data_IF_588417820073
#
_entry.id   IF_588417820073
#
_cell.length_a   1.000
_cell.length_b   1.000
_cell.length_c   1.000
_cell.angle_alpha   90.00
_cell.angle_beta   90.00
_cell.angle_gamma   90.00
#
_symmetry.space_group_name_H-M   'P 1'
#
loop_
_entity.id
_entity.type
_entity.pdbx_description
1 polymer ?
#
# COMPACT_ATOMS: atom_id res chain seq x y z
N UNK A 1 -10.06 -20.04 -20.34
CA UNK A 1 -9.12 -18.62 -20.07
C UNK A 1 -9.01 -18.83 -18.01
N UNK A 2 -10.37 -18.41 -17.77
CA UNK A 2 -10.46 -18.80 -16.33
C UNK A 2 -9.36 -19.43 -15.42
N UNK A 3 -9.53 -21.19 -15.77
CA UNK A 3 -9.25 -22.61 -15.21
C UNK A 3 -7.44 -22.40 -15.68
N UNK A 4 -7.15 -21.78 -17.20
CA UNK A 4 -5.69 -21.57 -17.27
C UNK A 4 -5.07 -20.76 -16.70
N UNK A 5 -5.63 -19.44 -15.77
CA UNK A 5 -5.36 -18.58 -15.49
C UNK A 5 -5.05 -19.13 -13.49
N UNK A 6 -6.09 -19.75 -13.18
CA UNK A 6 -6.06 -20.64 -12.10
C UNK A 6 -4.57 -21.70 -11.56
N UNK A 7 -4.92 -22.21 -12.61
CA UNK A 7 -3.63 -23.63 -12.76
C UNK A 7 -2.05 -22.75 -13.15
N UNK A 8 -1.82 -21.25 -14.27
CA UNK A 8 -0.85 -20.88 -14.58
C UNK A 8 -0.97 -19.44 -14.31
N UNK A 9 -0.76 -18.82 -13.56
CA UNK A 9 -0.96 -17.39 -13.13
C UNK A 9 0.34 -16.55 -13.90
N UNK A 10 0.85 -17.10 -14.21
CA UNK A 10 1.67 -16.00 -15.56
C UNK A 10 0.78 -16.18 -16.71
N UNK A 11 0.01 -16.98 -17.08
CA UNK A 11 -0.14 -17.28 -18.49
C UNK A 11 -0.96 -15.78 -18.66
N UNK A 12 -1.82 -14.98 -17.46
CA UNK A 12 -2.30 -13.58 -18.08
C UNK A 12 -2.01 -12.54 -17.10
N UNK A 13 -1.87 -11.41 -17.55
CA UNK A 13 -1.93 -10.25 -16.48
C UNK A 13 -2.98 -9.31 -16.10
N UNK A 14 -3.38 -9.62 -15.00
CA UNK A 14 -4.23 -8.39 -14.10
C UNK A 14 -4.44 -7.44 -14.11
N UNK A 15 -2.92 -6.97 -14.39
CA UNK A 15 -2.61 -5.81 -14.60
C UNK A 15 -3.31 -4.58 -15.71
N UNK A 16 -4.03 -3.36 -15.35
CA UNK A 16 -4.03 -2.83 -16.55
C UNK A 16 -4.15 -1.51 -16.53
N UNK A 17 -4.34 -0.54 -17.21
CA UNK A 17 -4.09 0.52 -17.26
C UNK A 17 -5.80 1.76 -17.61
N UNK A 18 -5.50 2.50 -17.30
CA UNK A 18 -6.87 3.64 -17.73
C UNK A 18 -6.64 4.72 -17.46
N UNK A 19 -7.07 5.72 -19.13
CA UNK A 19 -7.00 6.64 -18.71
C UNK A 19 -8.02 7.30 -18.98
N UNK A 20 -8.56 8.55 -17.98
CA UNK A 20 -9.43 9.46 -18.08
C UNK A 20 -9.49 10.91 -17.73
N UNK A 21 -9.09 11.75 -18.85
CA UNK A 21 -9.28 13.34 -18.47
C UNK A 21 -8.22 14.03 -18.50
N UNK A 22 -6.82 13.25 -18.42
CA UNK A 22 -5.79 13.56 -18.10
C UNK A 22 -5.06 12.62 -17.17
N UNK A 23 -5.67 11.90 -16.30
CA UNK A 23 -4.93 11.12 -15.15
C UNK A 23 -5.03 9.45 -15.46
N UNK A 24 -4.01 9.12 -15.42
CA UNK A 24 -3.51 7.35 -15.24
C UNK A 24 -3.85 6.67 -14.32
N UNK A 25 -4.65 5.95 -14.31
CA UNK A 25 -4.76 4.96 -13.40
C UNK A 25 -3.90 4.24 -13.96
N UNK A 26 -3.15 3.11 -13.19
CA UNK A 26 -1.91 2.19 -12.73
C UNK A 26 -3.27 1.04 -12.83
N UNK A 27 -3.43 -0.15 -12.49
CA UNK A 27 -3.84 -1.24 -11.72
C UNK A 27 -3.19 -2.43 -11.54
N UNK A 28 -2.12 -2.73 -10.34
CA UNK A 28 -1.35 -3.59 -9.91
C UNK A 28 -1.99 -5.00 -9.50
N UNK A 29 -2.32 -6.10 -10.28
CA UNK A 29 -2.50 -7.19 -9.69
C UNK A 29 -1.43 -7.62 -8.87
N UNK A 30 -1.69 -7.78 -7.11
CA UNK A 30 -0.57 -8.02 -6.27
C UNK A 30 -0.93 -9.84 -5.19
N UNK A 31 -2.11 -10.14 -6.06
CA UNK A 31 -2.63 -11.53 -5.25
C UNK A 31 -1.87 -12.11 -6.80
N UNK A 32 -2.06 -12.59 -7.37
CA UNK A 32 -1.67 -13.58 -8.49
C UNK A 32 -0.36 -13.28 -9.18
N UNK A 33 0.25 -11.59 -9.45
CA UNK A 33 1.72 -11.56 -9.79
C UNK A 33 2.52 -11.82 -8.56
N UNK A 34 2.51 -12.10 -7.56
CA UNK A 34 3.01 -12.53 -6.20
C UNK A 34 4.30 -13.81 -6.46
N UNK A 35 5.31 -13.21 -6.30
CA UNK A 35 6.53 -14.37 -6.19
C UNK A 35 6.79 -14.43 -4.88
N UNK A 36 6.61 -15.43 -4.15
CA UNK A 36 6.88 -15.90 -2.68
C UNK A 36 8.44 -16.30 -2.64
N UNK A 37 8.65 -16.54 -3.89
CA UNK A 37 10.55 -17.00 -3.76
C UNK A 37 11.17 -18.09 -3.69
N UNK A 38 12.44 -18.71 -3.39
CA UNK A 38 13.01 -19.75 -3.73
C UNK A 38 14.29 -20.22 -3.06
N UNK A 39 14.71 -20.80 -3.03
CA UNK A 39 16.04 -21.04 -2.21
C UNK A 39 17.02 -19.79 -3.43
N UNK A 40 16.87 -19.42 -4.15
CA UNK A 40 17.52 -18.52 -5.18
C UNK A 40 16.74 -17.38 -5.84
N UNK A 41 15.47 -17.31 -5.57
CA UNK A 41 15.03 -15.67 -5.49
C UNK A 41 14.52 -15.24 -4.63
N UNK A 42 14.69 -13.88 -4.40
CA UNK A 42 14.26 -13.42 -3.27
C UNK A 42 12.46 -13.13 -3.52
N UNK A 43 11.64 -12.92 -2.55
CA UNK A 43 10.18 -13.06 -2.64
C UNK A 43 10.22 -11.58 -3.02
N UNK A 44 8.65 -10.98 -4.18
CA UNK A 44 8.30 -9.75 -4.44
C UNK A 44 6.62 -9.63 -4.32
N UNK A 45 6.53 -8.75 -4.43
CA UNK A 45 5.09 -8.25 -4.34
C UNK A 45 4.15 -8.53 -5.39
N UNK A 46 5.22 -8.10 -6.76
CA UNK A 46 4.69 -8.28 -8.32
C UNK A 46 6.40 -8.95 -8.24
N UNK A 47 6.23 -9.85 -9.64
CA UNK A 47 7.28 -10.15 -10.41
C UNK A 47 7.83 -9.13 -10.77
N UNK A 48 9.20 -9.29 -11.13
CA UNK A 48 10.30 -8.27 -12.00
C UNK A 48 9.88 -7.89 -13.37
N UNK A 49 9.05 -8.61 -14.12
CA UNK A 49 8.70 -8.49 -15.46
C UNK A 49 7.42 -7.41 -15.24
N UNK A 50 6.41 -7.67 -14.64
CA UNK A 50 5.33 -7.04 -13.99
C UNK A 50 5.34 -5.70 -13.74
N UNK A 51 6.39 -5.43 -12.52
CA UNK A 51 7.23 -4.36 -12.04
C UNK A 51 7.47 -3.44 -13.37
N UNK A 52 8.33 -3.99 -14.11
CA UNK A 52 8.70 -3.34 -14.87
C UNK A 52 7.82 -2.50 -15.71
N UNK A 53 7.00 -3.13 -16.19
CA UNK A 53 5.65 -2.77 -16.54
C UNK A 53 5.07 -1.89 -16.00
N UNK A 54 4.62 -1.97 -14.70
CA UNK A 54 4.07 -1.09 -13.73
C UNK A 54 4.98 0.05 -13.95
N UNK A 55 6.23 0.50 -13.66
CA UNK A 55 7.48 1.64 -14.19
C UNK A 55 7.26 2.12 -15.45
N UNK A 56 6.94 1.73 -16.80
CA UNK A 56 6.74 1.97 -17.80
C UNK A 56 5.67 2.83 -17.58
N UNK A 57 4.44 2.24 -16.97
CA UNK A 57 3.10 2.64 -17.19
C UNK A 57 2.74 3.97 -16.58
N UNK A 58 3.73 4.20 -15.36
CA UNK A 58 3.54 5.19 -14.70
C UNK A 58 4.32 6.21 -15.08
N UNK A 59 5.23 6.07 -15.77
CA UNK A 59 5.81 7.04 -16.51
C UNK A 59 4.74 7.95 -17.94
N UNK A 60 5.57 9.32 -18.10
CA UNK A 60 4.70 10.21 -18.90
C UNK A 60 3.79 11.70 -18.27
N UNK A 61 3.17 12.12 -19.05
CA UNK A 61 2.76 13.40 -18.63
C UNK A 61 1.33 13.56 -17.91
N UNK A 62 1.30 12.95 -16.84
CA UNK A 62 -0.43 13.18 -16.38
C UNK A 62 -0.91 14.39 -15.22
N UNK A 63 -2.05 14.08 -15.59
CA UNK A 63 -2.71 15.59 -14.78
C UNK A 63 -2.19 14.95 -13.07
N UNK A 64 -2.80 13.70 -13.12
CA UNK A 64 -2.82 12.88 -11.77
C UNK A 64 -2.38 11.27 -12.16
N UNK A 65 -1.45 10.79 -10.95
CA UNK A 65 -1.39 9.61 -11.34
C UNK A 65 -2.09 8.62 -10.36
N UNK A 66 -2.64 7.55 -10.36
CA UNK A 66 -2.90 6.43 -9.28
C UNK A 66 -3.07 5.36 -9.46
N UNK A 67 -2.01 4.66 -9.00
CA UNK A 67 -1.61 3.24 -8.68
C UNK A 67 -2.88 2.79 -7.40
N UNK A 68 -3.34 1.28 -8.28
CA UNK A 68 -4.73 0.87 -7.50
C UNK A 68 -3.59 -0.48 -6.99
N UNK A 69 -3.64 -0.98 -5.88
CA UNK A 69 -3.47 -2.25 -5.42
C UNK A 69 -4.21 -3.00 -4.85
N UNK A 70 -4.62 -4.10 -4.25
CA UNK A 70 -5.72 -4.98 -3.43
C UNK A 70 -5.57 -4.97 -1.91
N UNK A 71 -4.21 -4.71 -1.65
CA UNK A 71 -3.64 -4.21 0.07
C UNK A 71 -2.32 -2.90 -0.19
N UNK A 72 -2.99 -2.23 1.32
CA UNK A 72 -2.40 -1.13 1.49
C UNK A 72 -1.08 -1.58 1.22
N UNK A 73 0.07 -0.47 0.98
CA UNK A 73 1.28 -0.20 0.52
C UNK A 73 1.92 0.06 1.75
N UNK A 74 1.58 1.05 2.52
CA UNK A 74 2.17 2.05 3.75
C UNK A 74 0.53 1.31 4.54
N UNK A 75 1.33 0.72 5.88
CA UNK A 75 0.06 0.18 6.64
C UNK A 75 0.53 0.90 7.94
N UNK A 76 -0.08 0.74 9.05
CA UNK A 76 0.32 1.16 10.35
C UNK A 76 1.87 1.27 10.94
N UNK A 77 2.59 2.04 11.21
CA UNK A 77 3.77 1.51 11.76
C UNK A 77 4.09 0.71 12.32
N UNK A 78 3.43 0.07 13.39
CA UNK A 78 3.80 -1.34 14.10
C UNK A 78 3.24 -2.53 13.53
N UNK A 79 2.95 -2.43 12.93
CA UNK A 79 2.05 -3.37 11.55
C UNK A 79 3.06 -3.75 10.70
N UNK A 80 3.87 -2.58 9.70
CA UNK A 80 4.97 -2.22 9.24
C UNK A 80 6.00 -3.08 9.28
N UNK A 81 7.19 -2.95 10.67
CA UNK A 81 7.88 -2.98 11.44
C UNK A 81 7.86 -4.78 11.71
N UNK A 82 6.71 -4.82 12.23
CA UNK A 82 6.59 -6.44 12.68
C UNK A 82 6.12 -7.40 11.57
N UNK A 83 5.80 -7.14 10.55
CA UNK A 83 5.82 -7.66 9.16
C UNK A 83 7.65 -7.23 8.42
N UNK A 84 7.81 -6.47 8.44
CA UNK A 84 9.25 -6.73 7.71
C UNK A 84 10.50 -7.45 8.71
N UNK A 85 10.33 -7.68 10.55
CA UNK A 85 10.75 -8.40 10.96
C UNK A 85 10.61 -9.56 11.07
N UNK A 86 9.56 -9.99 10.69
CA UNK A 86 8.96 -11.16 10.24
C UNK A 86 9.56 -12.06 8.99
N UNK A 87 9.57 -10.86 7.94
CA UNK A 87 10.34 -11.37 6.58
C UNK A 87 11.91 -11.45 7.01
N UNK A 88 12.70 -10.24 7.67
CA UNK A 88 14.01 -10.80 7.58
C UNK A 88 14.24 -11.59 8.86
N UNK A 89 13.46 -12.50 9.72
CA UNK A 89 13.78 -13.60 10.85
C UNK A 89 13.79 -14.48 9.59
N UNK A 90 12.15 -14.87 8.81
CA UNK A 90 12.14 -15.70 7.94
C UNK A 90 13.10 -16.15 6.97
N UNK A 91 13.94 -15.05 6.54
CA UNK A 91 15.17 -15.16 5.79
C UNK A 91 16.54 -15.44 6.35
N UNK A 92 16.31 -15.59 7.61
CA UNK A 92 17.37 -16.07 8.61
C UNK A 92 18.29 -15.54 9.70
N UNK A 93 17.48 -13.75 9.55
CA UNK A 93 18.64 -13.26 10.71
C UNK A 93 18.97 -13.26 11.52
N UNK A 94 18.28 -14.72 12.67
CA UNK A 94 18.38 -15.31 13.87
C UNK A 94 18.27 -16.75 13.63
N UNK A 95 18.94 -17.28 12.47
CA UNK A 95 19.41 -18.35 12.43
C UNK A 95 18.04 -19.25 11.34
N UNK A 96 18.74 -20.31 11.54
CA UNK A 96 17.44 -21.50 10.78
C UNK A 96 16.53 -22.18 11.47
N UNK A 97 16.32 -21.95 12.58
CA UNK A 97 15.83 -22.86 13.40
C UNK A 97 14.61 -21.39 14.02
N UNK A 98 14.75 -20.44 13.29
CA UNK A 98 13.90 -19.57 14.00
C UNK A 98 13.09 -19.06 12.86
N UNK A 99 13.94 -19.23 11.60
CA UNK A 99 13.68 -19.09 10.32
C UNK A 99 12.25 -20.01 10.11
N UNK A 100 12.48 -21.12 10.35
CA UNK A 100 11.49 -22.06 9.99
C UNK A 100 10.24 -21.85 10.73
N UNK A 101 10.59 -21.66 11.96
CA UNK A 101 9.29 -21.57 12.95
C UNK A 101 8.74 -20.40 12.56
N UNK A 102 9.38 -19.19 12.10
CA UNK A 102 8.63 -17.73 11.52
C UNK A 102 7.81 -18.17 10.32
N UNK A 103 8.64 -18.13 9.20
CA UNK A 103 7.75 -19.06 8.18
C UNK A 103 6.42 -19.88 8.35
N UNK A 104 6.87 -21.27 9.42
CA UNK A 104 5.36 -21.62 9.88
C UNK A 104 4.02 -20.93 10.05
N UNK A 105 4.78 -19.85 10.98
CA UNK A 105 4.24 -18.66 11.71
C UNK A 105 3.22 -18.07 10.28
N UNK A 106 4.33 -17.69 9.43
CA UNK A 106 3.40 -16.30 8.45
C UNK A 106 2.64 -17.24 7.54
N UNK A 107 2.95 -18.42 7.16
CA UNK A 107 2.02 -19.44 6.30
C UNK A 107 0.64 -19.03 7.06
N UNK A 108 0.16 -19.52 8.39
CA UNK A 108 -0.30 -19.40 9.56
C UNK A 108 -1.42 -17.99 9.25
N UNK A 109 -0.68 -16.65 9.43
CA UNK A 109 -0.96 -15.27 9.70
C UNK A 109 -1.19 -15.02 8.78
N UNK A 110 -1.41 -15.23 7.67
CA UNK A 110 -1.94 -14.66 6.56
C UNK A 110 -0.92 -13.06 6.22
N UNK A 111 0.20 -12.80 6.27
CA UNK A 111 1.41 -11.87 6.23
C UNK A 111 1.17 -11.31 4.84
N UNK A 112 0.11 -10.59 4.43
CA UNK A 112 -0.01 -10.90 2.83
C UNK A 112 0.29 -8.95 2.57
N UNK A 113 0.61 -7.72 3.20
CA UNK A 113 1.29 -6.91 3.00
C UNK A 113 2.46 -6.26 2.47
N UNK A 114 2.80 -4.98 1.88
CA UNK A 114 4.06 -5.31 1.09
C UNK A 114 5.10 -4.81 2.06
N UNK A 115 4.88 -4.40 3.42
CA UNK A 115 5.70 -4.62 4.45
C UNK A 115 6.27 -5.67 5.08
N UNK A 116 5.61 -6.91 3.72
CA UNK A 116 5.81 -8.03 3.96
C UNK A 116 7.05 -8.53 2.70
N UNK A 117 7.47 -8.04 2.21
CA UNK A 117 7.94 -8.06 0.78
C UNK A 117 9.02 -6.69 0.64
N UNK A 118 9.53 -6.79 1.57
CA UNK A 118 10.95 -5.20 1.74
C UNK A 118 10.98 -4.89 0.37
N UNK A 119 11.82 -5.94 -0.57
CA UNK A 119 12.60 -5.27 -1.71
C UNK A 119 11.00 -4.70 -2.51
N UNK A 120 10.15 -5.26 -2.93
CA UNK A 120 9.16 -4.34 -3.19
C UNK A 120 8.62 -3.19 -2.67
N UNK A 121 8.70 -3.67 -1.61
CA UNK A 121 8.37 -1.67 -0.40
C UNK A 121 9.25 -0.94 -1.03
N UNK A 122 10.61 -1.23 -0.89
CA UNK A 122 11.53 -0.25 -1.72
C UNK A 122 11.26 0.19 -3.12
N UNK A 123 11.22 -0.66 -3.87
CA UNK A 123 11.10 -0.65 -5.30
C UNK A 123 10.03 0.83 -5.37
N UNK A 124 8.62 0.35 -4.71
CA UNK A 124 7.56 1.12 -4.36
C UNK A 124 7.74 2.47 -4.34
N UNK A 125 8.63 2.81 -3.03
CA UNK A 125 8.99 4.02 -2.44
C UNK A 125 9.82 4.79 -3.55
N UNK A 126 10.52 4.21 -4.31
CA UNK A 126 11.28 4.41 -5.27
C UNK A 126 10.69 5.37 -6.24
N UNK A 127 9.65 4.10 -7.03
CA UNK A 127 8.60 4.52 -7.79
C UNK A 127 7.92 5.90 -7.70
N UNK A 128 7.13 5.69 -6.37
CA UNK A 128 6.62 7.15 -5.85
C UNK A 128 7.60 8.47 -5.77
N UNK A 129 8.97 8.13 -5.76
CA UNK A 129 9.71 9.29 -5.27
C UNK A 129 10.07 9.91 -6.83
N UNK A 130 10.17 9.05 -7.58
CA UNK A 130 10.59 9.21 -8.94
C UNK A 130 9.35 10.14 -9.68
N UNK A 131 8.24 9.41 -9.64
CA UNK A 131 7.21 10.08 -10.12
C UNK A 131 7.05 11.45 -10.05
N UNK A 132 7.10 11.46 -8.37
CA UNK A 132 6.57 12.85 -7.33
C UNK A 132 7.34 14.47 -7.88
N UNK A 133 8.82 13.41 -7.68
CA UNK A 133 9.85 14.51 -8.37
C UNK A 133 10.22 14.70 -9.62
N UNK A 134 8.92 14.00 -10.96
CA UNK A 134 9.15 14.29 -12.10
C UNK A 134 10.65 13.67 -12.83
N UNK A 135 10.84 12.53 -12.16
CA UNK A 135 12.37 11.74 -13.11
C UNK A 135 11.50 10.85 -14.11
N UNK A 136 10.03 10.63 -13.94
CA UNK A 136 9.47 9.80 -14.92
C UNK A 136 8.73 10.04 -16.01
N UNK A 137 8.61 11.80 -16.22
CA UNK A 137 7.87 12.65 -17.01
C UNK A 137 7.63 13.84 -16.54
N UNK A 138 6.72 14.56 -16.61
CA UNK A 138 6.19 16.13 -15.89
C UNK A 138 5.80 15.75 -14.31
N UNK A 139 6.18 16.16 -13.41
CA UNK A 139 5.40 16.45 -12.23
C UNK A 139 3.86 15.95 -11.79
N UNK A 140 3.04 14.99 -11.70
CA UNK A 140 2.06 14.99 -11.84
C UNK A 140 1.31 16.22 -10.67
N UNK A 141 0.01 16.77 -11.05
CA UNK A 141 -0.37 17.27 -9.60
C UNK A 141 -0.85 16.80 -8.37
N UNK A 142 -0.85 15.71 -8.67
CA UNK A 142 -0.92 14.07 -7.62
C UNK A 142 -0.19 12.67 -7.93
N UNK A 143 0.41 12.22 -6.76
CA UNK A 143 0.10 11.26 -6.95
C UNK A 143 -0.49 9.87 -5.57
N UNK A 144 -1.42 9.02 -6.16
CA UNK A 144 -2.08 8.47 -5.02
C UNK A 144 -2.40 7.15 -5.38
N UNK A 145 -1.95 6.73 -4.42
CA UNK A 145 -2.17 4.53 -3.84
C UNK A 145 -3.54 4.53 -3.72
N UNK A 146 -4.31 4.01 -4.57
CA UNK A 146 -5.36 3.54 -4.00
C UNK A 146 -5.68 2.44 -3.85
N UNK A 147 -5.96 1.31 -2.35
CA UNK A 147 -6.10 0.09 -2.09
C UNK A 147 -7.74 0.08 -0.76
N UNK A 148 -7.70 -1.28 -0.11
CA UNK A 148 -8.43 -2.03 -0.26
C UNK A 148 -7.95 -3.00 1.03
N UNK A 149 -8.91 -4.00 1.34
CA UNK A 149 -8.99 -5.44 2.03
C UNK A 149 -8.77 -5.39 3.56
N UNK A 150 -8.52 -4.05 4.70
CA UNK A 150 -8.18 -3.91 5.62
C UNK A 150 -8.86 -3.41 6.85
N UNK A 151 -10.45 -3.88 6.19
CA UNK A 151 -11.77 -3.26 7.14
C UNK A 151 -11.90 -2.08 7.90
N UNK A 152 -10.97 -1.31 7.11
CA UNK A 152 -11.39 -0.06 7.84
C UNK A 152 -10.71 0.85 6.84
N UNK A 153 -11.06 2.27 6.75
CA UNK A 153 -10.50 3.63 5.94
C UNK A 153 -9.81 4.47 6.38
N UNK A 154 -9.10 5.02 5.87
CA UNK A 154 -7.99 5.81 5.96
C UNK A 154 -7.52 6.84 5.23
N UNK A 155 -6.77 8.14 5.18
CA UNK A 155 -5.83 8.64 4.38
C UNK A 155 -4.58 8.96 4.90
N UNK A 156 -3.27 8.53 4.48
CA UNK A 156 -1.95 8.72 5.07
C UNK A 156 -1.48 9.41 3.83
N UNK A 157 -0.85 10.41 4.36
CA UNK A 157 0.41 11.51 3.63
C UNK A 157 1.68 10.78 3.68
N UNK A 158 2.36 10.16 2.15
CA UNK A 158 3.49 10.25 1.95
C UNK A 158 4.59 10.98 2.12
N UNK A 159 5.40 11.27 2.68
CA UNK A 159 7.04 12.18 3.10
C UNK A 159 7.99 11.82 2.71
N UNK A 160 9.09 12.35 1.91
CA UNK A 160 10.31 12.02 1.51
C UNK A 160 11.01 12.31 1.99
N UNK A 161 12.95 12.15 2.23
CA UNK A 161 13.80 12.92 3.11
C UNK A 161 13.44 14.34 2.19
N UNK A 162 14.48 15.35 2.95
CA UNK A 162 14.19 16.49 2.97
C UNK A 162 15.78 17.16 1.72
N UNK A 163 16.00 16.31 1.23
CA UNK A 163 16.99 17.23 -0.07
C UNK A 163 16.58 18.22 -1.14
N UNK A 164 15.58 19.10 -0.28
CA UNK A 164 15.43 20.16 -1.58
C UNK A 164 14.98 19.63 -2.81
N UNK A 165 14.76 19.17 -3.34
CA UNK A 165 14.08 18.63 -4.59
C UNK A 165 12.16 19.08 -4.29
N UNK A 166 11.56 19.73 -5.00
CA UNK A 166 10.09 19.41 -5.24
C UNK A 166 9.34 18.51 -5.94
N UNK A 167 8.80 17.85 -4.60
CA UNK A 167 7.67 16.88 -4.71
C UNK A 167 6.73 17.28 -5.17
N UNK A 168 5.51 16.71 -6.16
CA UNK A 168 3.69 16.05 -6.26
C UNK A 168 3.92 15.76 -4.86
N UNK A 169 2.28 15.80 -4.03
CA UNK A 169 1.87 15.18 -3.22
C UNK A 169 1.78 13.78 -2.86
N UNK A 170 2.15 12.85 -2.68
CA UNK A 170 2.01 11.66 -2.65
C UNK A 170 0.94 11.25 -1.87
N UNK A 171 -0.17 10.64 -1.82
CA UNK A 171 -1.03 9.87 -0.63
C UNK A 171 -1.43 8.49 -0.80
N UNK A 172 -1.69 8.14 0.38
CA UNK A 172 -2.49 6.63 0.02
C UNK A 172 -4.00 6.94 0.68
N UNK A 173 -4.85 6.55 -0.23
CA UNK A 173 -6.18 6.22 0.13
C UNK A 173 -6.96 4.81 0.12
N UNK A 174 -7.15 4.20 1.23
CA UNK A 174 -8.05 2.81 1.57
C UNK A 174 -9.41 3.25 2.00
N UNK A 175 -10.03 2.53 1.37
CA UNK A 175 -11.32 2.71 2.04
C UNK A 175 -12.06 0.78 1.13
N UNK A 176 -12.71 0.34 2.62
CA UNK A 176 -12.25 -1.34 2.35
C UNK A 176 -13.50 -2.16 3.03
N UNK A 177 -14.63 -1.16 3.14
CA UNK A 177 -16.02 -1.97 4.31
C UNK A 177 -17.11 -1.58 3.17
N UNK A 178 -18.03 -2.90 2.88
CA UNK A 178 -19.01 -2.70 2.26
C UNK A 178 -20.25 -3.94 3.20
N UNK A 179 -19.90 -4.60 3.89
CA UNK A 179 -20.50 -5.54 4.89
C UNK A 179 -19.28 -6.61 5.40
N UNK A 180 -17.91 -6.03 6.53
CA UNK A 180 -17.40 -6.92 7.38
C UNK A 180 -17.16 -5.99 8.31
N UNK A 181 -18.03 -5.72 9.55
CA UNK A 181 -17.87 -5.03 10.65
C UNK A 181 -16.55 -5.82 11.27
N UNK A 182 -15.47 -5.27 11.73
CA UNK A 182 -14.77 -5.68 12.67
C UNK A 182 -15.02 -5.86 14.13
N UNK A 183 -15.05 -6.98 14.90
CA UNK A 183 -15.12 -7.39 15.81
C UNK A 183 -14.59 -5.87 17.26
N UNK A 184 -14.99 -5.14 17.94
CA UNK A 184 -14.63 -4.29 19.33
C UNK A 184 -13.16 -4.53 19.42
N UNK A 185 -12.66 -5.56 19.98
CA UNK A 185 -11.55 -6.10 20.31
C UNK A 185 -10.57 -5.89 19.25
N UNK A 186 -10.64 -6.67 17.86
CA UNK A 186 -10.08 -6.18 17.52
C UNK A 186 -9.64 -5.00 16.75
N UNK A 187 -10.90 -4.10 16.63
CA UNK A 187 -10.52 -2.69 16.22
C UNK A 187 -9.74 -1.94 17.39
N UNK A 188 -9.98 -2.13 18.70
CA UNK A 188 -8.81 -1.50 19.78
C UNK A 188 -7.58 -2.39 19.57
N UNK A 189 -6.87 -3.44 18.94
CA UNK A 189 -6.16 -4.09 18.59
C UNK A 189 -5.33 -3.00 17.38
N UNK A 190 -6.14 -2.64 16.48
CA UNK A 190 -5.75 -2.29 15.42
C UNK A 190 -5.57 -0.57 15.53
N UNK A 191 -6.14 -0.11 17.02
CA UNK A 191 -5.92 1.06 17.11
C UNK A 191 -4.93 1.43 18.07
N UNK A 192 -4.52 0.33 18.73
CA UNK A 192 -3.27 -0.15 19.52
C UNK A 192 -1.96 -0.19 18.64
N UNK A 193 -2.20 -0.84 17.65
CA UNK A 193 -0.84 -0.96 17.01
C UNK A 193 -0.26 0.41 16.10
N UNK A 194 -1.41 1.39 16.01
CA UNK A 194 -1.49 3.40 15.25
C UNK A 194 -0.69 3.66 16.85
N UNK A 195 -0.49 3.09 18.15
CA UNK A 195 0.32 3.76 18.71
C UNK A 195 1.58 3.88 18.95
N UNK A 196 2.27 5.26 19.55
CA UNK A 196 4.09 5.40 19.17
C UNK A 196 4.43 4.55 20.41
N UNK A 197 3.87 3.70 21.09
CA UNK A 197 4.64 2.88 21.99
C UNK A 197 4.84 0.85 21.19
N UNK A 198 3.78 0.98 20.61
CA UNK A 198 3.20 -0.32 19.89
C UNK A 198 4.58 -0.11 18.83
N UNK A 199 4.50 1.37 17.96
CA UNK A 199 5.76 1.35 17.01
C UNK A 199 6.80 1.19 17.75
N UNK A 200 7.55 2.00 18.83
CA UNK A 200 8.87 2.03 19.62
C UNK A 200 9.28 0.70 19.77
N UNK A 201 8.36 -0.33 19.82
CA UNK A 201 8.68 -1.80 20.45
C UNK A 201 8.79 -2.94 19.41
N UNK A 202 7.96 -2.52 18.03
CA UNK A 202 8.18 -3.25 16.71
C UNK A 202 9.43 -2.93 16.08
N UNK A 203 9.77 -1.04 15.88
CA UNK A 203 11.11 -0.85 15.64
C UNK A 203 12.21 -1.35 16.07
N UNK A 204 12.05 -1.60 17.61
CA UNK A 204 13.21 -2.16 18.07
C UNK A 204 13.28 -3.44 17.55
N UNK A 205 12.29 -4.63 17.71
CA UNK A 205 11.92 -5.62 17.09
C UNK A 205 13.21 -5.78 15.37
N UNK A 206 12.21 -4.95 14.87
CA UNK A 206 13.11 -5.00 13.13
C UNK A 206 14.58 -4.64 13.64
N UNK A 207 15.06 -3.63 13.96
CA UNK A 207 16.45 -3.81 14.11
C UNK A 207 17.21 -4.12 14.53
N UNK A 208 16.68 -4.94 15.20
CA UNK A 208 17.48 -6.31 15.72
C UNK A 208 17.37 -6.62 15.10
N UNK A 209 16.51 -7.48 14.45
CA UNK A 209 16.39 -8.15 13.17
C UNK A 209 17.16 -8.11 11.58
N UNK A 210 17.85 -6.62 11.59
CA UNK A 210 18.32 -6.17 10.50
C UNK A 210 17.69 -5.47 9.72
N UNK A 211 16.54 -5.28 9.92
CA UNK A 211 15.30 -4.21 8.87
C UNK A 211 15.89 -2.75 9.10
N UNK A 212 16.25 -2.54 7.91
CA UNK A 212 16.71 -1.14 7.32
C UNK A 212 15.22 0.06 8.18
N UNK A 213 15.87 1.63 7.88
CA UNK A 213 14.40 2.14 8.45
C UNK A 213 13.59 2.30 6.88
N UNK A 214 13.00 2.71 7.14
CA UNK A 214 12.20 2.89 5.50
C UNK A 214 12.65 4.13 4.84
N UNK A 215 12.82 3.93 3.40
CA UNK A 215 13.42 5.37 2.65
C UNK A 215 12.09 6.47 2.62
N UNK A 216 11.23 6.06 2.80
CA UNK A 216 9.84 7.72 3.07
C UNK A 216 8.94 7.40 4.56
N UNK A 217 8.95 8.10 5.01
CA UNK A 217 7.59 8.42 6.12
C UNK A 217 6.54 8.84 5.71
N UNK A 218 5.51 7.97 6.37
CA UNK A 218 4.05 8.46 6.21
C UNK A 218 3.37 8.68 7.55
N UNK A 219 2.63 9.36 7.70
CA UNK A 219 1.80 9.93 8.30
C UNK A 219 0.09 10.17 8.02
N UNK A 220 -0.90 10.07 9.24
CA UNK A 220 -2.39 9.74 8.86
C UNK A 220 -2.99 11.10 8.87
N UNK A 221 -3.39 11.93 7.31
CA UNK A 221 -4.48 12.65 7.37
C UNK A 221 -5.85 12.69 7.57
N UNK A 222 -6.60 11.25 7.44
CA UNK A 222 -7.90 11.34 7.73
C UNK A 222 -7.95 10.20 8.55
N UNK A 223 -9.09 9.48 8.69
CA UNK A 223 -9.14 7.98 9.80
C UNK A 223 -8.69 7.94 10.99
N UNK A 224 -8.81 6.74 11.55
CA UNK A 224 -9.51 5.25 10.89
C UNK A 224 -10.53 5.71 10.60
N UNK A 225 -11.33 5.13 10.32
CA UNK A 225 -12.79 4.80 9.98
C UNK A 225 -13.28 3.46 9.79
N UNK A 226 -14.02 2.72 10.43
CA UNK A 226 -14.25 1.26 10.95
C UNK A 226 -16.02 0.98 10.75
N UNK A 227 -16.85 2.33 10.23
CA UNK A 227 -17.79 1.86 9.74
C UNK A 227 -18.00 1.57 8.12
N UNK A 228 -19.26 0.94 7.49
CA UNK A 228 -19.60 0.38 5.59
C UNK A 228 -19.33 2.37 5.68
N UNK A 229 -18.20 2.29 4.22
CA UNK A 229 -18.24 3.47 3.28
C UNK A 229 -17.99 3.52 2.41
N UNK A 230 -18.41 4.84 1.49
CA UNK A 230 -17.84 4.82 0.22
C UNK A 230 -16.85 5.98 0.21
N UNK A 231 -15.80 5.98 -1.20
CA UNK A 231 -14.70 6.98 -1.00
C UNK A 231 -15.16 6.97 -2.54
N UNK A 232 -15.00 9.48 -2.49
CA UNK A 232 -15.33 9.52 -4.09
C UNK A 232 -14.07 10.45 -4.18
N UNK A 233 -13.89 10.29 -5.59
CA UNK A 233 -12.90 11.23 -6.28
C UNK A 233 -13.75 11.89 -6.87
N UNK A 234 -13.06 13.05 -6.77
CA UNK A 234 -13.57 14.47 -8.03
C UNK A 234 -12.76 14.66 -7.92
N UNK A 235 -12.59 15.47 -9.83
CA UNK A 235 -11.00 15.47 -10.61
C UNK A 235 -11.60 16.60 -11.66
N UNK A 236 -10.83 17.50 -11.99
CA UNK A 236 -10.99 19.06 -12.31
C UNK A 236 -9.68 19.52 -13.30
N UNK A 237 -9.28 18.82 -14.29
CA UNK A 237 -8.04 19.05 -14.40
C UNK A 237 -6.84 18.79 -13.74
N UNK A 238 -5.94 19.54 -13.51
CA UNK A 238 -5.23 19.16 -12.07
C UNK A 238 -5.35 19.93 -11.03
N UNK A 239 -7.20 19.63 -10.71
CA UNK A 239 -7.32 19.74 -8.95
C UNK A 239 -7.94 18.53 -8.87
N UNK A 240 -7.71 17.79 -7.53
CA UNK A 240 -8.27 16.62 -7.12
C UNK A 240 -9.23 17.01 -5.96
N UNK A 241 -10.26 16.07 -5.67
CA UNK A 241 -10.72 15.81 -3.74
C UNK A 241 -10.91 14.53 -3.48
N UNK A 242 -10.35 14.00 -2.41
CA UNK A 242 -11.61 12.89 -1.86
C UNK A 242 -12.42 12.89 -0.88
N UNK A 243 -13.14 12.25 -1.13
CA UNK A 243 -14.26 12.32 0.08
C UNK A 243 -14.72 10.93 0.61
N UNK A 244 -14.86 10.86 1.77
CA UNK A 244 -15.27 9.49 2.71
C UNK A 244 -16.77 9.72 3.22
N UNK A 245 -17.81 9.24 3.09
CA UNK A 245 -19.09 8.87 3.39
C UNK A 245 -19.42 8.02 4.26
N UNK A 246 -19.93 7.56 5.17
CA UNK A 246 -20.55 6.21 6.01
C UNK A 246 -21.87 6.13 5.43
N UNK A 247 -22.23 5.00 5.06
CA UNK A 247 -23.86 4.20 5.23
C UNK A 247 -24.21 4.42 6.67
N UNK A 248 -25.64 5.08 6.48
CA UNK A 248 -26.49 5.43 8.04
C UNK A 248 -27.62 4.51 7.46
N UNK A 249 -29.00 3.97 8.53
CA UNK A 249 -29.79 3.93 7.95
C UNK A 249 -30.70 4.77 7.66
N UNK A 250 -31.18 4.19 6.10
CA UNK A 250 -32.06 5.11 4.71
C UNK A 250 -31.33 5.32 3.96
N UNK A 251 -31.55 6.20 2.83
CA UNK A 251 -31.35 5.75 1.89
C UNK A 251 -29.86 7.42 1.70
N UNK A 252 -29.53 7.84 3.13
CA UNK A 252 -28.60 9.31 2.95
C UNK A 252 -27.16 8.39 3.27
N UNK A 253 -25.95 8.97 3.25
CA UNK A 253 -24.86 9.02 3.33
C UNK A 253 -24.31 9.97 4.58
N UNK A 254 -23.55 9.90 5.58
CA UNK A 254 -22.93 11.05 6.38
C UNK A 254 -21.57 10.77 6.43
N UNK A 255 -21.16 12.57 6.05
CA UNK A 255 -19.68 12.52 5.66
C UNK A 255 -18.76 12.34 6.72
N UNK A 256 -17.55 11.58 6.56
CA UNK A 256 -16.78 11.30 7.23
C UNK A 256 -15.44 12.22 7.36
N UNK A 257 -14.91 12.28 6.40
CA UNK A 257 -14.16 13.57 5.50
C UNK A 257 -13.75 13.71 4.78
N UNK A 258 -13.11 14.93 4.24
CA UNK A 258 -12.65 14.93 2.82
C UNK A 258 -10.92 15.60 2.80
N UNK A 259 -10.65 15.66 1.79
CA UNK A 259 -9.19 16.13 1.08
C UNK A 259 -9.02 16.55 0.25
N UNK A 260 -8.08 17.70 0.14
CA UNK A 260 -7.67 18.11 -1.43
C UNK A 260 -6.16 17.18 -2.09
N UNK A 261 -6.63 16.58 -2.78
CA UNK A 261 -5.14 15.81 -3.29
C UNK A 261 -4.10 16.77 -3.90
N UNK A 262 -4.58 17.88 -4.71
CA UNK A 262 -4.30 18.84 -5.24
C UNK A 262 -4.88 20.05 -5.89
N UNK A 263 -4.55 21.26 -5.37
CA UNK A 263 -4.94 22.86 -5.51
C UNK A 263 -5.32 23.36 -6.87
#
# INVERSE_FOLDING_TARGET
MATKADEDPSSFRWSYTRDLCGTRFVVVDSRAARDLGGPERDRRMVDAEEWAWVREQCAGDHDHLFLATSVPVFVAKGIHWTEAASEALAAGAWGPRVAKRVETARRAADLEHWSAFGHSFDEMAELLDDVAAGRLGRAPASVVLLSGDVHHAYVDRIGFPRDGERRSPVLQAVCSPYRNPLPPGQRRLIRALHTRTAWGAARLLGRAAGVADPPVGWRRELGPWFDNQLAWLELDGRRGRLRFQRSVPGPRLEDLGAIDIAD
#
